data_IF_067491045813
#
_entry.id   IF_067491045813
#
_cell.length_a   1.000
_cell.length_b   1.000
_cell.length_c   1.000
_cell.angle_alpha   90.00
_cell.angle_beta   90.00
_cell.angle_gamma   90.00
#
_symmetry.space_group_name_H-M   'P 1'
#
loop_
_entity.id
_entity.type
_entity.pdbx_description
1 polymer ?
#
# COMPACT_ATOMS: atom_id res chain seq x y z
N UNK A 1 -9.91 31.13 -12.58
CA UNK A 1 -9.33 29.98 -12.42
C UNK A 1 -8.73 29.19 -11.47
N UNK A 2 -9.52 28.59 -10.65
CA UNK A 2 -8.80 28.62 -9.14
C UNK A 2 -8.02 27.63 -9.20
N UNK A 3 -6.60 28.02 -8.51
CA UNK A 3 -5.35 27.10 -8.93
C UNK A 3 -5.39 25.61 -7.74
N UNK A 4 -6.68 25.47 -6.64
CA UNK A 4 -6.79 24.48 -5.72
C UNK A 4 -7.39 23.47 -6.38
N UNK A 5 -8.21 23.11 -7.76
CA UNK A 5 -8.64 22.07 -8.42
C UNK A 5 -7.71 20.89 -9.53
N UNK A 6 -6.55 21.03 -9.21
CA UNK A 6 -5.76 20.21 -9.71
C UNK A 6 -5.11 19.68 -9.07
N UNK A 7 -4.89 19.88 -7.43
CA UNK A 7 -4.32 18.68 -6.75
C UNK A 7 -5.20 18.15 -6.64
N UNK A 8 -6.32 18.01 -6.53
CA UNK A 8 -7.38 17.34 -5.83
C UNK A 8 -7.80 15.90 -7.26
N UNK A 9 -7.72 16.26 -8.72
CA UNK A 9 -8.11 16.11 -9.69
C UNK A 9 -6.87 15.12 -10.09
N UNK A 10 -5.41 15.53 -9.96
CA UNK A 10 -4.23 14.33 -10.29
C UNK A 10 -4.80 13.26 -9.06
N UNK A 11 -4.81 13.63 -7.84
CA UNK A 11 -5.33 12.06 -6.53
C UNK A 11 -6.09 11.21 -7.61
N UNK A 12 -7.27 12.09 -7.73
CA UNK A 12 -8.68 11.09 -8.84
C UNK A 12 -8.28 10.06 -9.49
N UNK A 13 -7.19 11.05 -10.58
CA UNK A 13 -7.42 10.13 -11.61
C UNK A 13 -6.31 9.09 -11.87
N UNK A 14 -5.11 9.01 -10.34
CA UNK A 14 -4.09 8.50 -10.40
C UNK A 14 -4.82 6.94 -9.76
N UNK A 15 -5.66 7.35 -8.33
CA UNK A 15 -6.45 6.06 -7.97
C UNK A 15 -7.04 5.46 -8.84
N UNK A 16 -8.15 6.00 -9.91
CA UNK A 16 -8.57 5.40 -10.85
C UNK A 16 -7.83 4.42 -11.66
N UNK A 17 -5.96 5.22 -12.02
CA UNK A 17 -5.10 4.22 -12.61
C UNK A 17 -4.48 3.26 -12.08
N UNK A 18 -4.65 2.97 -10.79
CA UNK A 18 -4.19 2.34 -10.16
C UNK A 18 -4.96 1.14 -9.74
N UNK A 19 -6.79 1.49 -10.24
CA UNK A 19 -7.22 0.78 -9.89
C UNK A 19 -7.79 -0.41 -11.03
N UNK A 20 -7.59 0.57 -12.23
CA UNK A 20 -7.85 -0.11 -13.47
C UNK A 20 -6.03 -1.29 -13.79
N UNK A 21 -5.38 -0.95 -12.41
CA UNK A 21 -4.10 -2.65 -12.60
C UNK A 21 -4.97 -3.59 -12.24
N UNK A 22 -6.25 -3.86 -11.62
CA UNK A 22 -6.80 -4.60 -11.63
C UNK A 22 -6.58 -5.62 -9.80
N UNK A 23 -6.23 -4.68 -8.89
CA UNK A 23 -6.15 -5.25 -7.60
C UNK A 23 -6.96 -6.35 -7.46
N UNK A 24 -6.58 -7.49 -6.48
CA UNK A 24 -6.75 -8.63 -5.92
C UNK A 24 -7.67 -7.77 -4.61
N UNK A 25 -9.18 -8.31 -4.66
CA UNK A 25 -10.16 -8.29 -3.75
C UNK A 25 -9.69 -9.28 -2.54
N UNK A 26 -10.48 -9.20 -1.32
CA UNK A 26 -10.49 -10.23 -0.25
C UNK A 26 -10.35 -11.76 -0.62
N UNK A 27 -11.22 -11.96 -1.25
CA UNK A 27 -11.12 -13.39 -1.71
C UNK A 27 -10.36 -13.59 -2.69
N UNK A 28 -9.79 -13.11 -3.58
CA UNK A 28 -8.43 -13.38 -4.38
C UNK A 28 -6.89 -13.62 -3.72
N UNK A 29 -7.22 -12.47 -2.50
CA UNK A 29 -5.67 -12.26 -2.06
C UNK A 29 -5.65 -14.11 -0.97
N UNK A 30 -6.67 -13.89 -0.31
CA UNK A 30 -7.10 -15.56 0.65
C UNK A 30 -6.48 -16.25 -0.20
N UNK A 31 -7.19 -16.57 -1.11
CA UNK A 31 -6.62 -17.58 -2.36
C UNK A 31 -5.25 -17.38 -2.51
N UNK A 32 -4.81 -16.61 -2.62
CA UNK A 32 -3.34 -16.64 -2.95
C UNK A 32 -2.22 -16.63 -1.78
N UNK A 33 -2.61 -16.38 -0.29
CA UNK A 33 -1.86 -16.09 0.70
C UNK A 33 -2.06 -17.81 1.35
N UNK A 34 -3.25 -18.55 0.29
CA UNK A 34 -3.15 -20.03 0.93
C UNK A 34 -3.83 -20.19 2.43
N UNK A 35 -4.78 -19.70 2.86
CA UNK A 35 -5.36 -19.96 4.11
C UNK A 35 -5.55 -20.89 3.96
N UNK A 36 -5.21 -21.96 4.83
CA UNK A 36 -6.17 -23.41 5.41
C UNK A 36 -7.62 -23.31 5.09
N UNK A 37 -8.38 -24.37 4.71
CA UNK A 37 -9.46 -24.68 4.47
C UNK A 37 -10.35 -24.43 5.31
N UNK A 38 -10.31 -24.49 6.98
CA UNK A 38 -10.78 -24.59 7.52
C UNK A 38 -10.73 -22.93 8.51
N UNK A 39 -9.88 -22.13 7.94
CA UNK A 39 -9.47 -20.61 8.39
C UNK A 39 -10.69 -19.57 7.33
N UNK A 40 -11.47 -19.11 8.29
CA UNK A 40 -12.60 -18.07 6.84
C UNK A 40 -10.94 -16.74 6.35
N UNK A 41 -11.52 -16.88 4.96
CA UNK A 41 -10.41 -16.02 4.39
C UNK A 41 -10.56 -14.43 4.56
N UNK A 42 -11.55 -14.16 4.50
CA UNK A 42 -12.00 -12.85 5.04
C UNK A 42 -11.58 -11.96 6.34
N UNK A 43 -11.46 -13.05 7.08
CA UNK A 43 -10.89 -12.78 8.93
C UNK A 43 -9.33 -13.11 8.79
N UNK A 44 -8.59 -13.45 7.99
CA UNK A 44 -7.23 -14.16 7.88
C UNK A 44 -7.11 -12.23 7.48
N UNK A 45 -7.55 -11.88 6.31
CA UNK A 45 -7.09 -11.04 5.56
C UNK A 45 -7.12 -9.60 6.36
N UNK A 46 -8.71 -9.31 6.73
CA UNK A 46 -8.73 -8.50 7.86
C UNK A 46 -8.08 -8.46 8.72
N UNK A 47 -7.65 -9.53 9.40
CA UNK A 47 -6.67 -9.47 11.05
C UNK A 47 -5.21 -9.16 10.04
N UNK A 48 -4.67 -9.93 8.97
CA UNK A 48 -3.68 -8.86 8.60
C UNK A 48 -3.54 -7.53 7.91
N UNK A 49 -4.66 -7.08 7.70
CA UNK A 49 -4.92 -5.52 7.88
C UNK A 49 -4.82 -4.88 8.61
N UNK A 50 -5.36 -5.34 10.20
CA UNK A 50 -5.17 -4.87 11.25
C UNK A 50 -3.95 -4.65 12.26
N UNK A 51 -3.60 -5.87 11.88
CA UNK A 51 -2.01 -5.98 12.30
C UNK A 51 -0.94 -5.28 11.38
N UNK A 52 -1.18 -4.55 10.59
CA UNK A 52 -0.52 -3.62 9.54
C UNK A 52 0.56 -4.37 8.75
N UNK A 53 0.37 -6.03 8.45
CA UNK A 53 0.82 -6.79 7.91
C UNK A 53 0.83 -6.64 6.10
N UNK A 54 -0.47 -5.90 5.96
CA UNK A 54 -1.16 -5.51 4.85
C UNK A 54 -1.85 -4.61 4.31
N UNK A 55 -1.27 -4.27 3.31
CA UNK A 55 -2.10 -2.72 2.83
C UNK A 55 -3.76 -3.40 2.07
N UNK A 56 -4.40 -2.59 2.67
CA UNK A 56 -5.78 -2.59 2.03
C UNK A 56 -6.36 -1.07 1.81
N UNK A 57 -6.78 -0.99 0.55
CA UNK A 57 -7.27 0.31 -0.24
C UNK A 57 -8.59 0.42 -0.52
N UNK A 58 -9.37 1.21 -0.10
CA UNK A 58 -10.79 1.31 0.15
C UNK A 58 -11.02 1.74 -1.41
N UNK A 59 -12.02 0.69 -2.49
CA UNK A 59 -11.97 1.16 -3.94
C UNK A 59 -13.46 1.80 -3.25
N UNK A 60 -13.93 2.96 -3.61
CA UNK A 60 -15.01 3.55 -3.97
C UNK A 60 -15.90 3.21 -5.01
N UNK A 61 -15.32 2.62 -6.10
CA UNK A 61 -16.19 2.13 -7.27
C UNK A 61 -16.72 0.94 -7.24
N UNK A 62 -15.63 0.21 -6.68
CA UNK A 62 -16.06 -1.16 -6.67
C UNK A 62 -16.79 -1.49 -4.82
N UNK A 63 -16.59 -0.62 -3.79
CA UNK A 63 -17.01 -0.78 -2.67
C UNK A 63 -17.09 -1.15 -2.15
N UNK A 64 -15.51 -2.03 -2.17
CA UNK A 64 -14.51 -2.98 -1.36
C UNK A 64 -13.26 -2.46 -1.20
N UNK A 65 -12.63 -3.58 0.09
CA UNK A 65 -11.20 -3.22 -0.30
C UNK A 65 -10.43 -4.13 -1.13
N UNK A 66 -9.31 -3.08 -1.78
CA UNK A 66 -8.88 -3.70 -2.87
C UNK A 66 -7.01 -3.70 -2.44
N UNK A 67 -6.40 -5.08 -2.73
CA UNK A 67 -4.93 -5.01 -2.22
C UNK A 67 -4.04 -5.39 -3.48
N UNK A 68 -3.37 -3.89 -3.77
CA UNK A 68 -1.93 -4.18 -4.33
C UNK A 68 -1.22 -5.70 -4.51
N UNK A 69 -0.69 -5.80 -5.43
CA UNK A 69 0.07 -7.52 -5.82
C UNK A 69 0.96 -7.34 -5.14
N UNK A 70 1.93 -6.02 -5.33
CA UNK A 70 3.37 -5.77 -4.97
C UNK A 70 3.35 -6.70 -3.83
N UNK A 71 2.83 -6.62 -2.75
CA UNK A 71 2.61 -7.34 -1.11
C UNK A 71 2.71 -8.95 -1.43
N UNK A 72 2.51 -9.41 -2.46
CA UNK A 72 2.52 -10.96 -2.61
C UNK A 72 4.06 -11.28 -3.13
N UNK A 73 4.39 -12.30 -2.64
CA UNK A 73 5.87 -12.70 -3.65
C UNK A 73 5.37 -13.89 -4.54
N UNK A 74 6.35 -14.39 -5.53
CA UNK A 74 5.77 -15.00 -6.47
C UNK A 74 5.28 -16.53 -6.03
N UNK A 75 5.65 -16.93 -4.98
CA UNK A 75 4.95 -18.15 -4.19
C UNK A 75 3.75 -17.47 -3.19
N UNK A 76 3.03 -16.42 -4.14
CA UNK A 76 1.53 -15.75 -3.07
C UNK A 76 1.87 -15.51 -1.62
N UNK A 77 2.90 -15.87 -0.84
CA UNK A 77 2.94 -15.22 0.09
C UNK A 77 2.87 -13.17 0.56
N UNK A 78 2.74 -13.39 1.94
CA UNK A 78 3.01 -11.76 2.00
C UNK A 78 4.10 -11.68 2.43
N UNK A 79 4.89 -10.52 1.62
CA UNK A 79 6.43 -10.12 2.39
C UNK A 79 6.44 -9.50 3.59
N UNK A 80 6.90 -10.21 4.39
CA UNK A 80 7.03 -9.07 5.74
C UNK A 80 7.46 -8.19 6.13
N UNK A 81 8.55 -8.02 5.17
CA UNK A 81 9.04 -6.39 4.67
C UNK A 81 7.73 -5.25 4.31
N UNK A 82 6.93 -5.84 4.10
CA UNK A 82 5.81 -4.55 4.16
C UNK A 82 4.90 -4.22 5.27
N UNK A 83 5.16 -5.28 6.23
CA UNK A 83 4.74 -4.81 7.64
C UNK A 83 5.43 -4.57 8.39
N UNK A 84 6.96 -4.63 7.72
CA UNK A 84 7.35 -3.26 8.31
C UNK A 84 7.59 -2.05 7.75
N UNK A 85 7.24 -1.96 6.34
CA UNK A 85 7.22 -1.02 5.99
C UNK A 85 5.87 0.07 6.25
N UNK A 86 4.55 -0.44 6.56
CA UNK A 86 3.80 0.08 7.32
C UNK A 86 3.51 0.06 8.82
N UNK A 87 5.00 -0.54 9.28
CA UNK A 87 5.21 0.15 10.66
C UNK A 87 5.71 1.92 10.54
N UNK A 88 6.46 1.43 9.80
CA UNK A 88 7.19 3.26 9.59
C UNK A 88 6.66 4.16 9.07
N UNK A 89 5.44 3.66 8.15
CA UNK A 89 4.45 4.79 7.34
C UNK A 89 3.21 5.37 8.56
N UNK A 90 3.09 6.57 8.78
CA UNK A 90 2.17 7.08 9.49
C UNK A 90 0.67 6.69 9.08
N UNK A 91 -0.33 6.29 9.70
CA UNK A 91 -1.74 5.53 10.17
C UNK A 91 -2.23 6.71 9.83
N UNK A 92 -1.72 8.09 10.10
CA UNK A 92 -3.01 8.79 10.64
C UNK A 92 -4.18 9.59 9.50
N UNK A 93 -5.41 9.02 10.13
CA UNK A 93 -6.21 9.31 9.37
C UNK A 93 -6.63 8.52 8.07
N UNK A 94 -5.65 7.62 8.02
CA UNK A 94 -5.39 6.79 6.83
C UNK A 94 -6.72 5.29 6.92
N UNK A 95 -8.13 6.14 6.93
CA UNK A 95 -8.64 4.76 7.19
C UNK A 95 -9.06 4.09 5.86
N UNK A 96 -8.84 4.79 4.64
CA UNK A 96 -8.87 3.80 3.21
C UNK A 96 -7.73 3.56 2.23
N UNK A 97 -6.52 3.47 3.30
CA UNK A 97 -4.90 3.26 2.82
C UNK A 97 -4.35 3.49 1.82
N UNK A 98 -5.46 4.55 1.30
CA UNK A 98 -4.75 5.75 0.48
C UNK A 98 -3.51 6.72 0.21
N UNK A 99 -3.16 6.77 1.44
CA UNK A 99 -1.91 8.12 1.93
C UNK A 99 -0.40 6.90 1.85
N UNK A 100 -0.52 5.81 2.16
CA UNK A 100 0.29 4.90 2.07
C UNK A 100 0.17 4.56 0.48
N UNK A 101 -0.91 4.24 -0.11
CA UNK A 101 -0.55 3.71 -1.40
C UNK A 101 -0.26 5.02 -2.80
N UNK A 102 -0.92 6.22 -2.50
CA UNK A 102 -0.13 6.83 -2.97
C UNK A 102 1.55 7.45 -2.78
N UNK A 103 2.30 7.00 -1.88
CA UNK A 103 3.22 7.15 -1.36
C UNK A 103 3.92 6.21 -2.11
N UNK A 104 3.95 4.91 -2.21
CA UNK A 104 3.97 3.67 -2.74
C UNK A 104 3.89 3.52 -4.13
N UNK A 105 2.95 4.19 -5.00
CA UNK A 105 2.95 4.52 -6.24
C UNK A 105 3.41 5.83 -6.81
N UNK A 106 3.86 6.57 -5.73
CA UNK A 106 4.02 8.18 -6.66
C UNK A 106 5.71 7.90 -6.89
N UNK A 107 6.44 8.63 -7.61
CA UNK A 107 7.68 8.41 -7.99
C UNK A 107 8.53 9.30 -7.37
N UNK A 108 9.60 8.75 -6.50
CA UNK A 108 10.11 8.60 -5.55
C UNK A 108 11.76 9.24 -6.17
N UNK A 109 12.28 10.45 -5.49
CA UNK A 109 13.72 11.09 -6.25
C UNK A 109 14.90 9.88 -5.27
N UNK A 110 14.25 9.62 -3.88
CA UNK A 110 15.22 8.76 -3.54
C UNK A 110 15.29 7.61 -4.01
N UNK A 111 14.66 7.33 -5.00
CA UNK A 111 14.22 5.82 -5.99
C UNK A 111 14.88 6.03 -7.24
N UNK A 112 15.52 7.38 -7.63
CA UNK A 112 15.71 7.68 -8.84
C UNK A 112 14.63 7.91 -9.97
N UNK A 113 13.37 8.42 -9.01
CA UNK A 113 12.00 8.61 -9.68
C UNK A 113 11.20 7.60 -10.20
N UNK A 114 12.02 5.48 -9.93
CA UNK A 114 11.34 4.85 -9.63
C UNK A 114 9.55 4.82 -8.74
N UNK A 115 8.87 3.67 -8.55
CA UNK A 115 7.75 3.29 -8.50
C UNK A 115 8.16 3.12 -7.16
N UNK A 116 8.32 2.77 -5.74
CA UNK A 116 7.87 2.24 -4.21
C UNK A 116 7.68 0.96 -4.30
N UNK A 117 6.27 0.62 -5.28
CA UNK A 117 5.97 -0.40 -5.08
C UNK A 117 6.55 -1.39 -5.89
N UNK A 118 7.27 -1.02 -7.26
CA UNK A 118 8.17 -1.52 -8.02
C UNK A 118 9.29 -2.02 -7.63
N UNK A 119 10.06 -1.01 -7.33
CA UNK A 119 11.52 -1.42 -6.37
C UNK A 119 11.13 -2.50 -5.50
N UNK A 120 10.00 -1.95 -5.05
CA UNK A 120 10.02 -3.12 -3.73
C UNK A 120 10.14 -4.97 -4.26
N UNK A 121 9.30 -5.07 -5.25
CA UNK A 121 9.69 -6.15 -5.85
C UNK A 121 10.75 -6.74 -6.24
N UNK A 122 11.99 -6.08 -6.35
CA UNK A 122 13.49 -5.87 -6.74
C UNK A 122 14.12 -6.03 -5.44
N UNK A 123 14.16 -4.59 -4.84
CA UNK A 123 15.16 -3.97 -3.51
C UNK A 123 14.42 -3.68 -2.92
N UNK A 124 13.67 -4.54 -1.46
CA UNK A 124 12.90 -4.15 -0.36
C UNK A 124 13.39 -3.21 0.48
N UNK A 125 14.97 -3.50 0.72
CA UNK A 125 15.56 -2.68 1.90
C UNK A 125 15.87 -1.46 1.32
N UNK A 126 15.77 -1.54 -0.07
CA UNK A 126 16.14 0.46 -0.43
C UNK A 126 14.98 1.50 -0.83
N UNK A 127 13.84 0.53 -0.52
CA UNK A 127 12.37 1.58 -0.49
C UNK A 127 12.30 1.33 1.23
N UNK A 128 12.17 0.57 2.10
CA UNK A 128 12.42 0.59 3.56
C UNK A 128 13.41 1.55 4.07
N UNK A 129 14.20 2.16 3.47
CA UNK A 129 15.09 2.99 3.80
C UNK A 129 15.03 4.31 3.32
N UNK A 130 14.00 4.41 2.36
CA UNK A 130 13.77 5.73 1.40
C UNK A 130 12.20 6.17 2.96
N UNK A 131 11.60 5.09 3.33
CA UNK A 131 10.41 5.47 3.97
C UNK A 131 11.18 5.51 5.47
N UNK A 132 12.23 5.20 5.83
CA UNK A 132 12.73 5.49 7.13
C UNK A 132 14.11 6.61 7.19
N UNK A 133 14.28 7.36 5.93
CA UNK A 133 14.93 8.48 5.62
C UNK A 133 13.27 9.10 5.45
N UNK A 134 12.48 9.38 4.92
CA UNK A 134 11.71 10.53 5.30
C UNK A 134 10.29 10.60 6.20
N UNK A 135 9.80 9.47 6.98
CA UNK A 135 9.39 9.48 8.00
C UNK A 135 10.38 9.40 9.19
N UNK A 136 11.24 8.99 9.47
CA UNK A 136 11.96 9.10 10.48
C UNK A 136 12.86 10.83 10.99
N UNK A 137 13.16 11.26 9.81
CA UNK A 137 12.67 12.76 10.36
C UNK A 137 12.05 13.57 10.14
N UNK A 138 10.33 13.13 10.11
CA UNK A 138 9.28 14.31 10.54
C UNK A 138 9.07 13.46 12.44
N UNK A 139 9.61 12.35 12.92
CA UNK A 139 9.18 11.82 13.57
C UNK A 139 10.55 12.77 14.76
N UNK A 140 11.47 13.64 14.74
CA UNK A 140 12.48 14.24 15.17
C UNK A 140 11.93 15.92 14.85
N UNK A 141 11.16 15.98 13.96
CA UNK A 141 10.88 17.71 13.80
C UNK A 141 9.81 18.16 14.76
N UNK A 142 8.99 17.85 15.81
CA UNK A 142 8.61 17.91 16.39
C UNK A 142 9.18 18.57 17.87
N UNK A 143 10.03 19.54 17.79
CA UNK A 143 10.42 20.54 19.00
C UNK A 143 10.14 21.77 18.52
#
# INVERSE_FOLDING_TARGET
MNPFCESFQTSINFRDELLEKGWPDDHRVAKLVGVSRDADPSEHVARARVEGRLLGVWSKRDRRFVYPVFQFDQHGKLRPEVAELLSILPDDDDRGGWRRAFWLYSPHSLLDGLLPAECFTSEPARVLEAARQEFAADRDAWW
#
